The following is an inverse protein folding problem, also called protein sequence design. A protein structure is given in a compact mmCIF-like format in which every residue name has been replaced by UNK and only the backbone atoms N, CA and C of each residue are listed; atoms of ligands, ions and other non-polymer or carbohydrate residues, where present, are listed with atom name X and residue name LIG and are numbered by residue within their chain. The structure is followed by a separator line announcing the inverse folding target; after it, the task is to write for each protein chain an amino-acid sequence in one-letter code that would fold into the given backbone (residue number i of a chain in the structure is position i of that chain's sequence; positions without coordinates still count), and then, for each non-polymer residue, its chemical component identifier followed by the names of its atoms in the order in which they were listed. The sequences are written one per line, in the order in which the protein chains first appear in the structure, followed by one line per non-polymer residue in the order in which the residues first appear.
data_IF_736140034981
#
_entry.id   IF_736140034981
#
_cell.length_a   1.000
_cell.length_b   1.000
_cell.length_c   1.000
_cell.angle_alpha   90.00
_cell.angle_beta   90.00
_cell.angle_gamma   90.00
#
_symmetry.space_group_name_H-M   'P 1'
#
loop_
_entity.id
_entity.type
_entity.pdbx_description
1 polymer ?
#
# COMPACT_ATOMS: atom_id res chain seq x y z
N UNK A 1 -3.92 24.98 -21.53
CA UNK A 1 -3.47 24.92 -23.45
C UNK A 1 -2.16 24.07 -22.44
N UNK A 2 -1.97 22.73 -23.22
CA UNK A 2 -1.28 21.96 -22.82
C UNK A 2 0.16 21.90 -24.34
N UNK A 3 1.07 21.39 -24.04
CA UNK A 3 2.34 21.00 -24.96
C UNK A 3 2.34 19.39 -24.95
N UNK A 4 1.85 19.09 -25.63
CA UNK A 4 2.21 16.98 -26.04
C UNK A 4 3.55 17.43 -27.04
N UNK A 5 4.52 16.68 -25.81
CA UNK A 5 5.55 15.93 -26.90
C UNK A 5 4.99 14.44 -26.96
N UNK A 6 5.26 13.78 -28.49
CA UNK A 6 4.99 12.38 -28.44
C UNK A 6 6.76 11.91 -28.55
N UNK A 7 6.58 10.26 -28.46
CA UNK A 7 7.59 9.51 -28.33
C UNK A 7 8.42 9.73 -29.76
N UNK A 8 7.57 10.74 -31.11
CA UNK A 8 8.68 10.67 -32.48
C UNK A 8 8.92 11.84 -32.27
N UNK A 9 8.39 12.73 -31.19
CA UNK A 9 8.82 14.47 -30.91
C UNK A 9 10.54 13.62 -30.35
N UNK A 10 10.74 13.09 -28.87
CA UNK A 10 11.68 13.06 -28.03
C UNK A 10 12.55 11.94 -28.78
N UNK A 11 12.47 10.79 -29.38
CA UNK A 11 13.10 9.78 -29.55
C UNK A 11 13.72 8.99 -28.82
N UNK A 12 12.70 8.97 -27.37
CA UNK A 12 12.81 7.68 -26.18
C UNK A 12 11.34 7.48 -25.75
N UNK A 13 11.01 6.79 -25.15
CA UNK A 13 10.31 5.60 -24.21
C UNK A 13 10.41 5.73 -22.94
N UNK A 14 9.81 5.88 -21.99
CA UNK A 14 9.92 5.68 -20.05
C UNK A 14 9.96 3.79 -19.85
N UNK A 15 11.01 3.80 -19.34
CA UNK A 15 11.62 2.25 -18.84
C UNK A 15 10.54 1.58 -17.95
N UNK A 16 9.70 0.28 -18.14
CA UNK A 16 8.55 0.21 -17.46
C UNK A 16 9.50 -0.27 -15.94
N UNK A 17 10.75 -0.87 -15.71
CA UNK A 17 11.70 -1.19 -14.72
C UNK A 17 12.01 0.33 -13.92
N UNK A 18 11.75 1.47 -14.08
CA UNK A 18 11.75 3.06 -13.69
C UNK A 18 13.32 3.21 -14.30
N UNK A 19 13.74 4.19 -14.06
CA UNK A 19 14.65 5.16 -14.52
C UNK A 19 14.83 7.21 -14.10
N UNK A 20 15.73 7.32 -14.28
CA UNK A 20 15.74 8.37 -13.90
C UNK A 20 15.54 9.95 -15.18
N UNK A 21 14.50 10.84 -15.23
CA UNK A 21 13.93 11.93 -15.49
C UNK A 21 15.03 13.23 -14.29
N UNK A 22 15.31 13.81 -15.29
CA UNK A 22 15.53 15.56 -14.51
C UNK A 22 15.54 16.27 -15.65
N UNK A 23 15.32 17.37 -15.24
CA UNK A 23 14.75 18.95 -15.93
C UNK A 23 16.07 20.04 -15.66
N UNK A 24 16.75 20.34 -16.73
CA UNK A 24 17.69 20.93 -16.62
C UNK A 24 17.56 22.91 -16.97
N UNK A 25 18.26 23.53 -16.49
CA UNK A 25 18.96 24.50 -17.32
C UNK A 25 19.12 24.65 -18.18
N UNK A 26 19.30 24.95 -19.27
CA UNK A 26 19.95 24.89 -20.63
C UNK A 26 21.18 25.45 -20.69
N UNK A 27 20.71 26.80 -20.14
CA UNK A 27 22.22 27.90 -20.01
C UNK A 27 23.66 27.11 -19.08
N UNK A 28 23.08 26.87 -17.90
CA UNK A 28 24.06 26.65 -17.31
C UNK A 28 24.25 24.82 -16.51
N UNK A 29 23.39 24.47 -17.00
CA UNK A 29 23.31 22.70 -16.84
C UNK A 29 23.12 22.42 -15.99
N UNK A 30 22.58 23.27 -14.87
CA UNK A 30 22.22 23.10 -13.56
C UNK A 30 21.00 22.14 -13.39
N UNK A 31 20.74 21.12 -12.85
CA UNK A 31 18.91 20.88 -12.65
C UNK A 31 18.24 21.72 -11.71
N UNK A 32 17.28 21.48 -12.41
CA UNK A 32 15.97 22.14 -11.88
C UNK A 32 14.98 21.36 -11.31
N UNK A 33 14.63 20.41 -11.54
CA UNK A 33 13.84 18.91 -10.89
C UNK A 33 14.48 17.67 -11.62
N UNK A 34 14.47 16.70 -10.51
CA UNK A 34 14.91 15.44 -10.71
C UNK A 34 13.86 14.36 -10.37
N UNK A 35 13.51 13.05 -10.75
CA UNK A 35 12.61 11.90 -10.07
C UNK A 35 13.47 11.14 -10.46
N UNK A 36 13.32 10.00 -9.67
CA UNK A 36 13.37 8.55 -10.34
C UNK A 36 12.00 8.08 -10.10
N UNK A 37 11.69 7.26 -11.06
CA UNK A 37 10.34 6.84 -10.61
C UNK A 37 10.71 4.98 -10.69
N UNK A 38 10.03 4.35 -9.84
CA UNK A 38 10.08 2.81 -9.40
C UNK A 38 9.28 2.01 -11.21
N UNK A 39 9.62 0.89 -10.93
CA UNK A 39 8.93 -0.65 -11.62
C UNK A 39 7.32 -0.11 -11.43
N UNK A 40 6.38 0.22 -13.08
CA UNK A 40 5.64 0.65 -13.31
C UNK A 40 4.47 -0.58 -13.87
N UNK A 41 3.43 -0.81 -13.42
CA UNK A 41 2.63 -1.57 -14.05
C UNK A 41 1.57 -0.68 -15.14
N UNK A 42 1.51 -1.78 -16.31
CA UNK A 42 0.91 -0.96 -17.10
C UNK A 42 -0.69 -0.67 -17.05
N UNK A 43 -0.61 0.82 -17.36
CA UNK A 43 -1.80 1.81 -17.27
C UNK A 43 -1.53 2.53 -16.16
N UNK A 44 -0.90 2.07 -15.60
CA UNK A 44 -0.51 3.16 -13.61
C UNK A 44 0.40 4.24 -14.07
N UNK A 45 -0.31 5.35 -13.68
CA UNK A 45 0.68 6.58 -13.45
C UNK A 45 1.67 6.84 -12.16
N UNK A 46 2.73 7.43 -12.04
CA UNK A 46 3.26 8.24 -10.98
C UNK A 46 3.28 9.31 -11.06
N UNK A 47 2.42 9.61 -9.44
CA UNK A 47 2.05 10.81 -9.69
C UNK A 47 2.48 11.77 -8.56
N UNK A 48 2.63 12.94 -8.16
CA UNK A 48 2.07 13.70 -7.13
C UNK A 48 0.83 13.59 -6.36
N UNK A 49 1.01 13.18 -4.99
CA UNK A 49 -0.57 12.87 -4.46
C UNK A 49 -0.68 13.14 -3.23
N UNK A 50 -1.45 14.40 -3.03
CA UNK A 50 -2.37 14.95 -4.00
C UNK A 50 -1.25 16.14 -5.31
N UNK A 51 -1.74 16.70 -5.92
CA UNK A 51 -1.73 17.47 -6.95
C UNK A 51 -0.54 18.60 -6.35
N UNK A 52 0.92 18.40 -6.98
CA UNK A 52 1.99 19.40 -6.70
C UNK A 52 2.79 18.75 -5.11
N UNK A 53 2.17 17.63 -4.84
CA UNK A 53 2.83 17.35 -3.19
C UNK A 53 4.37 16.81 -3.77
N UNK A 54 4.99 17.10 -2.77
CA UNK A 54 6.09 16.39 -2.54
C UNK A 54 6.22 15.02 -2.85
N UNK A 55 5.21 14.38 -1.63
CA UNK A 55 5.24 12.92 -2.01
C UNK A 55 4.58 12.80 -3.23
N UNK A 56 5.54 11.37 -4.13
CA UNK A 56 4.88 10.59 -5.34
C UNK A 56 4.30 9.03 -4.82
N UNK A 57 3.32 8.84 -5.54
CA UNK A 57 2.42 7.83 -5.56
C UNK A 57 2.11 7.01 -6.73
N UNK A 58 1.71 5.91 -7.02
CA UNK A 58 0.98 5.13 -8.04
C UNK A 58 -0.20 5.69 -7.58
N UNK A 59 -0.62 6.41 -8.86
CA UNK A 59 -2.15 6.63 -9.68
C UNK A 59 -2.60 5.53 -11.03
N UNK A 60 -3.28 4.93 -10.41
CA UNK A 60 -4.36 3.87 -11.04
C UNK A 60 -4.72 4.41 -12.25
N UNK A 61 -5.67 5.35 -12.16
CA UNK A 61 -6.12 5.84 -12.83
C UNK A 61 -5.74 7.29 -13.30
N UNK A 62 -4.68 6.90 -14.74
CA UNK A 62 -4.24 8.52 -15.25
C UNK A 62 -4.91 9.74 -15.14
N UNK A 63 -4.18 10.76 -14.75
CA UNK A 63 -5.01 12.28 -14.94
C UNK A 63 -4.14 13.29 -15.65
N UNK A 64 -4.05 12.86 -17.27
CA UNK A 64 -3.09 13.64 -17.82
C UNK A 64 -4.08 15.35 -18.09
N UNK A 65 -3.23 16.20 -17.79
CA UNK A 65 -3.49 17.62 -17.70
C UNK A 65 -4.62 17.93 -17.08
N UNK A 66 -5.03 17.31 -15.48
CA UNK A 66 -5.99 17.18 -14.63
C UNK A 66 -5.46 17.56 -13.25
N UNK A 67 -5.71 17.64 -12.25
CA UNK A 67 -5.20 17.86 -10.61
C UNK A 67 -5.23 16.56 -10.61
N UNK A 68 -4.23 15.53 -9.68
CA UNK A 68 -3.85 14.27 -8.97
C UNK A 68 -4.48 14.48 -7.95
N UNK A 69 -5.38 13.22 -7.70
CA UNK A 69 -6.32 13.49 -6.84
C UNK A 69 -5.75 13.13 -5.49
N UNK A 70 -6.22 13.56 -4.32
CA UNK A 70 -5.77 13.18 -2.94
C UNK A 70 -6.08 11.76 -2.75
N UNK A 71 -4.94 10.83 -2.49
CA UNK A 71 -5.22 9.75 -1.95
C UNK A 71 -6.08 9.72 -0.78
N UNK A 72 -6.67 8.74 -0.95
CA UNK A 72 -7.61 7.68 0.37
C UNK A 72 -6.53 7.41 1.31
N UNK A 73 -6.82 7.66 2.82
CA UNK A 73 -5.91 7.92 4.23
C UNK A 73 -5.91 6.05 3.63
N UNK A 74 -4.69 5.68 4.31
CA UNK A 74 -4.11 4.47 4.31
C UNK A 74 -4.97 3.55 5.64
N UNK A 75 -5.41 2.16 5.40
CA UNK A 75 -6.02 1.47 6.25
C UNK A 75 -5.82 1.14 7.59
N UNK A 76 -6.83 1.89 8.27
CA UNK A 76 -6.38 1.79 9.84
C UNK A 76 -5.90 0.75 10.40
N UNK A 77 -6.63 -0.62 10.31
CA UNK A 77 -6.52 -1.64 9.98
C UNK A 77 -5.80 -2.66 9.14
N UNK A 78 -4.64 -3.51 8.93
CA UNK A 78 -4.12 -4.12 8.59
C UNK A 78 -3.88 -5.66 8.43
N UNK A 79 -3.26 -6.70 8.10
CA UNK A 79 -3.14 -7.68 7.88
C UNK A 79 -1.92 -7.49 7.81
N UNK A 80 -0.89 -8.29 9.10
CA UNK A 80 0.25 -7.79 8.98
C UNK A 80 1.08 -8.78 9.09
N UNK A 81 0.66 -10.03 9.71
CA UNK A 81 1.27 -11.52 9.01
C UNK A 81 0.31 -12.80 8.89
N UNK A 82 0.57 -13.69 8.25
CA UNK A 82 0.09 -15.04 7.85
C UNK A 82 1.21 -16.26 8.21
N UNK A 83 0.37 -16.90 9.10
CA UNK A 83 1.42 -18.21 9.19
C UNK A 83 0.42 -19.40 8.44
N UNK A 84 0.54 -19.91 7.46
CA UNK A 84 0.58 -20.65 6.38
C UNK A 84 1.31 -22.32 6.57
N UNK A 85 0.86 -22.93 6.81
CA UNK A 85 1.80 -24.39 7.00
C UNK A 85 3.08 -24.78 7.29
N UNK A 86 2.64 -24.16 8.97
CA UNK A 86 3.88 -24.12 9.84
C UNK A 86 4.45 -25.52 10.06
N UNK A 87 5.93 -25.27 10.72
CA UNK A 87 6.52 -26.51 10.49
C UNK A 87 5.92 -27.63 11.09
N UNK A 88 4.92 -27.59 12.18
CA UNK A 88 4.70 -28.63 13.45
C UNK A 88 3.20 -29.35 13.16
N UNK A 89 2.30 -28.41 12.86
CA UNK A 89 0.81 -28.55 12.57
C UNK A 89 0.20 -27.55 12.34
N UNK A 90 -0.35 -27.63 11.38
CA UNK A 90 -1.71 -26.66 10.89
C UNK A 90 -1.96 -25.86 11.61
N UNK A 91 -2.20 -26.47 13.21
CA UNK A 91 -3.38 -25.63 14.19
C UNK A 91 -2.63 -24.80 14.28
N UNK A 92 -0.94 -24.32 14.01
CA UNK A 92 -0.84 -23.09 14.52
C UNK A 92 -0.83 -22.22 13.31
N UNK A 93 -1.55 -22.25 12.06
CA UNK A 93 -1.82 -21.28 11.31
C UNK A 93 -2.65 -20.10 11.60
N UNK A 94 -2.27 -18.98 11.45
CA UNK A 94 -2.99 -17.73 12.11
C UNK A 94 -3.13 -16.74 10.58
N UNK A 95 -4.36 -15.70 10.81
CA UNK A 95 -3.80 -14.27 10.35
C UNK A 95 -3.80 -13.79 10.98
N UNK A 96 -2.94 -12.66 10.94
CA UNK A 96 -2.61 -11.42 12.31
C UNK A 96 -2.89 -10.07 11.99
N UNK A 97 -3.77 -9.35 12.47
CA UNK A 97 -4.69 -7.58 12.14
C UNK A 97 -3.49 -6.97 13.16
N UNK A 98 -3.19 -5.45 12.50
CA UNK A 98 -2.35 -4.71 13.30
C UNK A 98 -3.31 -3.50 13.11
N UNK A 99 -3.62 -2.74 14.11
CA UNK A 99 -4.09 -1.44 14.33
C UNK A 99 -3.03 -0.15 14.09
N UNK A 100 -2.71 0.79 13.31
CA UNK A 100 -1.86 0.89 12.73
C UNK A 100 -2.36 2.25 13.54
N UNK A 101 -3.80 2.70 13.61
CA UNK A 101 -3.97 4.19 14.14
C UNK A 101 -3.45 3.96 15.64
N UNK A 102 -3.34 5.84 16.41
CA UNK A 102 -2.87 5.76 17.66
C UNK A 102 -4.43 5.60 18.37
N UNK A 103 -5.32 5.50 18.08
CA UNK A 103 -6.73 5.55 18.92
C UNK A 103 -7.44 3.87 18.47
N UNK A 104 -8.16 3.31 19.12
CA UNK A 104 -8.77 2.47 19.05
C UNK A 104 -9.98 2.30 17.68
N UNK A 105 -9.94 1.21 17.05
CA UNK A 105 -10.59 0.96 16.08
C UNK A 105 -11.77 -0.56 16.29
N UNK A 106 -13.03 0.12 15.86
CA UNK A 106 -14.14 -1.09 15.98
C UNK A 106 -13.92 -1.46 14.82
N UNK A 107 -14.53 -3.11 14.98
CA UNK A 107 -13.97 -3.89 14.06
C UNK A 107 -15.72 -4.10 14.08
N UNK A 108 -16.65 -3.97 14.21
CA UNK A 108 -18.33 -4.39 13.82
C UNK A 108 -18.67 -4.23 12.67
N UNK A 109 -18.95 -5.27 12.02
CA UNK A 109 -19.75 -5.53 10.60
C UNK A 109 -18.80 -5.81 9.64
N UNK A 110 -16.89 -5.80 10.52
CA UNK A 110 -15.77 -6.46 9.41
C UNK A 110 -15.68 -8.28 9.27
N UNK A 111 -14.89 -8.31 8.53
CA UNK A 111 -15.19 -9.55 8.56
C UNK A 111 -14.35 -10.24 7.08
N UNK A 112 -13.60 -11.66 7.54
CA UNK A 112 -12.93 -12.19 6.42
C UNK A 112 -13.44 -12.87 5.54
N UNK A 113 -13.61 -12.77 4.11
CA UNK A 113 -14.52 -13.30 3.25
C UNK A 113 -13.81 -14.43 2.23
N UNK A 114 -12.68 -14.16 1.55
CA UNK A 114 -12.03 -15.07 0.77
C UNK A 114 -10.82 -15.70 1.18
N UNK A 115 -10.14 -17.11 1.24
CA UNK A 115 -9.58 -17.72 2.26
C UNK A 115 -10.20 -18.36 3.08
N UNK A 116 -10.24 -17.46 4.21
CA UNK A 116 -10.50 -18.18 5.65
C UNK A 116 -11.79 -17.02 5.53
N UNK A 117 -13.04 -17.57 6.30
CA UNK A 117 -14.38 -17.13 6.37
C UNK A 117 -14.34 -16.53 8.17
N UNK A 118 -14.31 -15.56 8.69
CA UNK A 118 -14.57 -15.08 9.89
C UNK A 118 -15.37 -13.76 10.12
N UNK A 119 -16.19 -13.50 10.99
CA UNK A 119 -16.89 -12.25 11.23
C UNK A 119 -16.89 -11.80 12.62
N UNK A 120 -15.86 -10.92 12.73
CA UNK A 120 -15.77 -10.47 14.12
C UNK A 120 -17.24 -9.66 14.86
N UNK A 121 -16.96 -10.51 16.20
CA UNK A 121 -18.13 -9.95 16.79
C UNK A 121 -18.19 -8.48 16.70
N UNK A 122 -19.47 -7.35 17.17
CA UNK A 122 -20.18 -6.57 16.84
C UNK A 122 -19.42 -5.83 17.94
N UNK A 123 -18.88 -6.28 19.41
CA UNK A 123 -18.12 -5.50 20.18
C UNK A 123 -16.29 -5.36 20.18
N UNK A 124 -15.95 -5.75 19.00
CA UNK A 124 -14.28 -6.14 18.79
C UNK A 124 -13.77 -4.95 18.65
N UNK A 125 -13.37 -4.33 19.17
CA UNK A 125 -12.17 -3.32 19.38
C UNK A 125 -10.98 -3.35 19.53
N UNK A 126 -10.21 -2.99 18.72
CA UNK A 126 -8.87 -3.26 18.36
C UNK A 126 -8.20 -2.01 19.06
N UNK A 127 -7.61 -2.24 20.18
CA UNK A 127 -6.86 -1.07 20.63
C UNK A 127 -5.48 -0.36 19.79
N UNK A 128 -4.88 0.77 19.77
CA UNK A 128 -4.13 1.75 19.35
C UNK A 128 -2.65 0.39 19.78
N UNK A 129 -2.11 0.50 18.42
CA UNK A 129 -0.51 -0.23 17.52
C UNK A 129 -1.28 -2.09 18.38
N UNK A 130 -2.51 -2.66 19.19
CA UNK A 130 -2.51 -3.63 19.19
C UNK A 130 -2.76 -4.73 17.88
N UNK A 131 -2.51 -5.99 18.15
CA UNK A 131 -3.01 -6.88 17.18
C UNK A 131 -3.66 -8.00 17.76
N UNK A 132 -4.41 -8.60 16.49
CA UNK A 132 -5.90 -9.75 16.74
C UNK A 132 -5.46 -10.69 15.93
N UNK A 133 -4.89 -11.98 16.36
CA UNK A 133 -4.92 -12.98 15.38
C UNK A 133 -6.01 -13.83 15.48
N UNK A 134 -6.54 -14.09 13.86
CA UNK A 134 -7.48 -14.99 13.66
C UNK A 134 -6.81 -16.27 13.19
N UNK A 135 -6.51 -17.35 14.78
CA UNK A 135 -6.02 -18.70 14.39
C UNK A 135 -6.84 -19.70 14.20
N UNK A 136 -6.70 -21.05 13.62
CA UNK A 136 -7.15 -22.19 13.65
C UNK A 136 -7.40 -22.62 15.03
N UNK A 137 -6.66 -22.60 15.64
CA UNK A 137 -6.58 -23.28 17.27
C UNK A 137 -6.29 -22.52 17.83
N UNK A 138 -6.92 -21.94 18.84
CA UNK A 138 -6.58 -20.18 19.64
C UNK A 138 -5.73 -21.13 20.29
N UNK A 139 -6.82 -22.04 21.63
CA UNK A 139 -5.66 -22.91 22.37
C UNK A 139 -4.15 -23.64 22.19
N UNK A 140 -4.32 -24.33 20.56
CA UNK A 140 -3.21 -24.85 20.63
C UNK A 140 -1.57 -23.67 20.38
N UNK A 141 -2.32 -22.46 19.56
CA UNK A 141 -1.32 -21.73 19.38
C UNK A 141 -0.46 -20.49 20.75
N UNK A 142 -1.60 -20.32 21.86
CA UNK A 142 -1.30 -20.29 23.09
C UNK A 142 -0.20 -21.09 23.54
N UNK A 143 -0.17 -22.46 23.26
CA UNK A 143 0.62 -23.22 23.67
C UNK A 143 1.92 -23.10 23.12
N UNK A 144 1.87 -22.78 22.30
CA UNK A 144 3.21 -23.04 21.62
C UNK A 144 3.81 -21.09 21.83
N UNK A 145 3.09 -20.29 22.07
CA UNK A 145 3.51 -18.72 22.21
C UNK A 145 2.73 -18.36 23.61
N UNK A 146 3.14 -18.78 24.23
CA UNK A 146 2.82 -18.40 25.68
C UNK A 146 2.56 -17.06 26.53
N UNK A 147 2.93 -16.28 25.32
CA UNK A 147 3.38 -14.51 25.99
C UNK A 147 2.66 -13.36 24.58
N UNK A 148 1.78 -14.42 24.05
CA UNK A 148 0.33 -13.55 23.25
C UNK A 148 -0.35 -13.24 23.77
#
# INVERSE_FOLDING_TARGET
EYLVLTRADLGFGLDSSGETLALFHKQTGLVHSQLTYPEMNQGVSYARLPDGDPAWGYLPEPTPGEPNPTPPAPPAVVIAEIMYHPPLEDAYEFVELLNLEPHPVSLAGWQLRKGVRFRFPEDTLLEPQARLLVAHSPATLLTAYPDL
#
